data_IF_837990430483
#
_entry.id   IF_837990430483
#
_cell.length_a   1.000
_cell.length_b   1.000
_cell.length_c   1.000
_cell.angle_alpha   90.00
_cell.angle_beta   90.00
_cell.angle_gamma   90.00
#
_symmetry.space_group_name_H-M   'P 1'
#
loop_
_entity.id
_entity.type
_entity.pdbx_description
1 polymer ?
#
# COMPACT_ATOMS: atom_id res chain seq x y z
N UNK A 1 3.74 -7.99 -17.39
CA UNK A 1 3.12 -7.37 -16.12
C UNK A 1 4.10 -8.19 -15.25
N UNK A 2 4.68 -8.40 -14.35
CA UNK A 2 5.62 -9.43 -13.23
C UNK A 2 4.69 -9.34 -12.56
N UNK A 3 4.93 -10.44 -11.77
CA UNK A 3 4.37 -10.64 -10.50
C UNK A 3 5.01 -9.91 -9.28
N UNK A 4 4.33 -9.45 -7.99
CA UNK A 4 5.00 -8.73 -7.09
C UNK A 4 5.85 -9.57 -5.94
N UNK A 5 7.00 -9.10 -5.71
CA UNK A 5 7.53 -9.82 -4.50
C UNK A 5 7.15 -9.24 -3.34
N UNK A 6 6.58 -10.40 -2.68
CA UNK A 6 5.54 -10.32 -1.67
C UNK A 6 6.75 -10.08 -0.23
N UNK A 7 8.05 -10.24 -0.30
CA UNK A 7 8.97 -10.27 0.51
C UNK A 7 9.44 -8.29 0.42
N UNK A 8 8.66 -8.19 -0.53
CA UNK A 8 9.10 -6.34 -0.19
C UNK A 8 7.68 -6.02 -0.43
N UNK A 9 6.70 -5.36 0.75
CA UNK A 9 5.59 -4.81 0.69
C UNK A 9 5.82 -3.65 0.57
N UNK A 10 6.22 -2.83 0.17
CA UNK A 10 6.58 -1.83 -0.44
C UNK A 10 6.25 -1.88 -2.20
N UNK A 11 6.75 -2.96 -2.99
CA UNK A 11 6.30 -3.18 -4.39
C UNK A 11 4.93 -3.80 -4.11
N UNK A 12 4.94 -4.21 -3.18
CA UNK A 12 3.17 -5.05 -3.46
C UNK A 12 2.41 -3.73 -3.35
N UNK A 13 2.50 -2.87 -2.10
CA UNK A 13 1.22 -1.34 -2.59
C UNK A 13 1.25 -1.13 -3.44
N UNK A 14 2.55 -0.61 -4.23
CA UNK A 14 2.48 0.13 -5.66
C UNK A 14 1.64 -0.57 -6.68
N UNK A 15 1.91 -2.02 -6.59
CA UNK A 15 1.31 -2.77 -7.39
C UNK A 15 -0.32 -2.78 -7.29
N UNK A 16 -0.89 -2.71 -6.18
CA UNK A 16 -1.85 -2.77 -5.90
C UNK A 16 -3.04 -1.55 -6.11
N UNK A 17 -1.99 -0.58 -5.69
CA UNK A 17 -2.10 0.87 -6.22
C UNK A 17 -2.53 1.17 -7.52
N UNK A 18 -1.54 0.51 -7.83
CA UNK A 18 -1.18 0.94 -9.64
C UNK A 18 -2.17 0.34 -10.35
N UNK A 19 -3.41 -0.75 -9.82
CA UNK A 19 -3.86 -1.61 -10.43
C UNK A 19 -5.36 -0.97 -9.97
N UNK A 20 -4.99 0.01 -9.23
CA UNK A 20 -6.71 0.62 -8.80
C UNK A 20 -7.07 1.86 -9.35
N UNK A 21 -6.13 2.55 -9.77
CA UNK A 21 -6.00 4.04 -10.04
C UNK A 21 -5.54 4.31 -11.60
N UNK A 22 -6.40 4.99 -12.40
CA UNK A 22 -5.89 5.50 -13.46
C UNK A 22 -5.02 6.42 -13.77
N UNK A 23 -4.17 7.03 -12.57
CA UNK A 23 -3.26 7.50 -13.06
C UNK A 23 -2.00 6.80 -12.47
N UNK A 24 -1.78 5.62 -13.18
CA UNK A 24 -0.46 4.88 -12.40
C UNK A 24 1.30 5.67 -12.34
N UNK A 25 1.12 6.32 -13.24
CA UNK A 25 2.98 7.03 -13.03
C UNK A 25 2.38 8.23 -11.79
N UNK A 26 1.86 8.32 -11.30
CA UNK A 26 1.46 8.74 -10.29
C UNK A 26 1.58 8.09 -8.84
N UNK A 27 1.65 7.33 -8.87
CA UNK A 27 1.62 6.57 -7.60
C UNK A 27 3.21 6.47 -6.84
N UNK A 28 3.10 6.94 -5.58
CA UNK A 28 4.57 6.52 -5.01
C UNK A 28 4.39 5.70 -3.72
N UNK A 29 5.02 5.14 -3.17
CA UNK A 29 5.13 4.67 -2.09
C UNK A 29 6.71 4.70 -1.13
N UNK A 30 6.31 4.93 -0.12
CA UNK A 30 7.76 5.27 0.70
C UNK A 30 7.71 4.69 2.01
N UNK A 31 8.52 4.01 1.34
CA UNK A 31 9.36 3.06 2.97
C UNK A 31 9.92 4.07 4.20
N UNK A 32 9.22 3.88 5.28
CA UNK A 32 9.74 4.71 6.41
C UNK A 32 10.22 3.48 7.71
N UNK A 33 11.71 3.30 7.83
CA UNK A 33 11.55 2.26 8.76
C UNK A 33 11.52 3.16 10.28
N UNK A 34 11.06 2.39 11.27
CA UNK A 34 10.71 2.95 13.03
C UNK A 34 11.68 1.53 13.22
N UNK A 35 11.67 1.64 14.66
CA UNK A 35 12.49 1.05 15.49
C UNK A 35 11.43 -0.75 15.77
N UNK A 36 10.04 -0.16 15.43
CA UNK A 36 9.33 -1.58 15.76
C UNK A 36 8.32 -1.90 14.43
N UNK A 37 7.61 -0.69 13.92
CA UNK A 37 7.10 -0.94 12.86
C UNK A 37 7.70 0.22 11.69
N UNK A 38 7.19 -0.58 10.30
CA UNK A 38 7.93 -0.04 9.21
C UNK A 38 5.95 0.65 8.26
N UNK A 39 6.52 2.04 8.33
CA UNK A 39 5.67 2.77 7.90
C UNK A 39 5.67 2.72 6.19
N UNK A 40 4.63 2.23 5.54
CA UNK A 40 4.51 2.39 4.07
C UNK A 40 3.37 3.60 4.02
N UNK A 41 3.88 4.76 3.10
CA UNK A 41 3.37 5.77 2.87
C UNK A 41 2.67 5.50 1.16
N UNK A 42 1.47 5.84 0.90
CA UNK A 42 0.94 5.53 -0.74
C UNK A 42 0.51 6.91 -0.49
N UNK A 43 0.98 7.50 -1.94
CA UNK A 43 0.34 8.59 -2.94
C UNK A 43 0.23 8.36 -3.64
N UNK A 44 -1.09 8.99 -4.39
CA UNK A 44 -1.46 8.40 -5.45
C UNK A 44 -2.29 10.30 -6.11
N UNK A 45 -2.48 10.18 -7.33
CA UNK A 45 -2.75 11.89 -7.64
C UNK A 45 -4.44 11.86 -6.93
N UNK A 46 -4.48 12.87 -6.49
CA UNK A 46 -5.74 13.72 -5.67
C UNK A 46 -6.98 12.75 -5.99
N UNK A 47 -6.92 13.21 -7.77
CA UNK A 47 -8.68 12.04 -8.62
C UNK A 47 -8.36 10.59 -8.09
N UNK A 48 -7.49 9.94 -8.12
CA UNK A 48 -7.52 8.42 -7.76
C UNK A 48 -7.36 8.27 -6.64
N UNK A 49 -7.25 9.41 -5.29
CA UNK A 49 -7.59 8.96 -3.44
C UNK A 49 -8.69 8.20 -3.77
N UNK A 50 -10.12 8.57 -4.10
CA UNK A 50 -11.05 7.58 -3.38
C UNK A 50 -11.22 6.42 -4.44
N UNK A 51 -10.26 5.96 -5.52
CA UNK A 51 -10.52 4.44 -5.73
C UNK A 51 -9.32 3.23 -4.60
N UNK A 52 -8.36 3.91 -4.09
CA UNK A 52 -7.73 3.55 -3.06
C UNK A 52 -8.33 3.70 -1.81
N UNK A 53 -8.89 4.15 -1.44
CA UNK A 53 -9.66 4.20 -0.05
C UNK A 53 -10.78 3.45 -0.22
N UNK A 54 -11.78 3.21 -1.50
CA UNK A 54 -13.27 2.88 -1.85
C UNK A 54 -14.18 3.04 -0.79
N UNK A 55 -14.96 2.02 -1.16
CA UNK A 55 -16.40 2.74 -0.34
C UNK A 55 -16.67 2.41 0.75
N UNK A 56 -16.76 3.53 1.61
CA UNK A 56 -16.63 3.87 3.26
C UNK A 56 -15.27 2.38 3.76
N UNK A 57 -14.44 3.22 3.07
CA UNK A 57 -12.78 3.06 3.36
C UNK A 57 -12.77 1.38 3.15
N UNK A 58 -13.44 0.43 2.45
CA UNK A 58 -13.27 -1.21 2.41
C UNK A 58 -12.01 -1.39 1.74
N UNK A 59 -11.60 -0.76 0.52
CA UNK A 59 -10.37 -1.08 0.31
C UNK A 59 -8.98 -0.82 0.61
N UNK A 60 -8.84 -0.05 1.25
CA UNK A 60 -7.99 0.67 2.48
C UNK A 60 -8.14 -0.49 3.38
N UNK A 61 -8.79 -0.87 3.80
CA UNK A 61 -9.05 -1.77 5.28
C UNK A 61 -8.85 -3.03 4.64
N UNK A 62 -8.66 -3.45 3.17
CA UNK A 62 -8.34 -5.09 2.38
C UNK A 62 -6.78 -4.67 2.22
N UNK A 63 -6.63 -3.63 1.73
CA UNK A 63 -4.84 -3.45 1.71
C UNK A 63 -3.94 -3.95 2.86
N UNK A 64 -4.85 -2.86 4.07
CA UNK A 64 -4.15 -2.87 5.15
C UNK A 64 -3.91 -4.75 5.83
N UNK A 65 -5.16 -5.03 5.50
CA UNK A 65 -5.66 -6.60 5.94
C UNK A 65 -4.40 -7.37 5.43
N UNK A 66 -3.98 -7.07 4.38
CA UNK A 66 -3.01 -8.10 3.04
C UNK A 66 -1.65 -7.99 3.49
N UNK A 67 -1.12 -6.65 3.77
CA UNK A 67 -0.44 -5.89 4.42
C UNK A 67 0.29 -6.41 5.88
N UNK A 68 -0.52 -6.48 6.52
CA UNK A 68 -0.40 -6.63 8.07
C UNK A 68 -0.27 -8.36 7.99
N UNK A 69 -0.87 -8.94 7.09
CA UNK A 69 -0.49 -10.83 7.13
C UNK A 69 0.79 -10.76 6.04
N UNK A 70 1.20 -9.90 5.54
CA UNK A 70 2.18 -10.61 4.40
C UNK A 70 3.57 -10.13 5.42
N UNK A 71 2.90 -9.01 6.67
CA UNK A 71 4.42 -8.62 7.80
C UNK A 71 4.55 -9.75 8.71
N UNK A 72 3.30 -10.31 9.08
CA UNK A 72 3.49 -11.41 9.95
C UNK A 72 4.46 -12.42 9.52
N UNK A 73 4.03 -12.58 8.17
CA UNK A 73 4.78 -13.88 7.44
C UNK A 73 6.21 -14.03 7.49
N UNK A 74 6.62 -12.04 7.31
CA UNK A 74 8.29 -11.88 6.88
C UNK A 74 8.62 -11.64 8.81
N UNK A 75 7.76 -11.77 9.47
CA UNK A 75 8.17 -11.55 10.93
C UNK A 75 8.24 -10.10 11.46
N UNK A 76 8.13 -9.21 10.93
CA UNK A 76 8.09 -7.99 10.64
C UNK A 76 6.46 -7.32 10.96
N UNK A 77 6.73 -6.12 11.46
CA UNK A 77 5.24 -5.03 11.56
C UNK A 77 5.15 -4.01 10.50
N UNK A 78 4.30 -3.75 9.74
CA UNK A 78 3.96 -2.64 8.92
C UNK A 78 2.29 -2.10 8.89
N UNK A 79 3.17 -0.70 8.73
CA UNK A 79 1.60 0.19 8.84
C UNK A 79 1.12 0.62 7.10
N UNK A 80 0.41 0.88 6.55
CA UNK A 80 0.05 1.17 5.58
C UNK A 80 -0.96 2.28 5.68
N UNK A 81 -0.70 3.96 4.97
CA UNK A 81 -1.20 5.08 5.23
C UNK A 81 -1.21 5.61 4.22
N UNK A 82 -2.42 6.06 3.75
CA UNK A 82 -3.17 6.94 2.56
C UNK A 82 -2.77 8.01 2.72
N UNK A 83 -1.95 8.68 1.97
CA UNK A 83 -1.47 10.53 1.71
C UNK A 83 -2.23 10.95 1.58
N UNK A 84 -3.59 11.96 2.36
CA UNK A 84 -4.57 12.31 1.31
C UNK A 84 -4.14 14.11 1.66
#
# INVERSE_FOLDING_TARGET
MGTPNIENLRELVEFMAKSLVDNPDNVEVDEIPGQQTTLLALKVDKEDLGKVIGKQGKTAAAMRTIIRAAGTKLNKRYHLDIVE
#
